data_IF_248659594064
#
_entry.id   IF_248659594064
#
_cell.length_a   1.000
_cell.length_b   1.000
_cell.length_c   1.000
_cell.angle_alpha   90.00
_cell.angle_beta   90.00
_cell.angle_gamma   90.00
#
_symmetry.space_group_name_H-M   'P 1'
#
loop_
_entity.id
_entity.type
_entity.pdbx_description
1 polymer ?
#
# COMPACT_ATOMS: atom_id res chain seq x y z
N UNK A 1 1.07 -31.42 -13.08
CA UNK A 1 -0.43 -30.75 -12.80
C UNK A 1 0.42 -29.26 -13.25
N UNK A 2 0.23 -28.26 -14.19
CA UNK A 2 1.16 -27.33 -13.45
C UNK A 2 -0.04 -26.27 -13.25
N UNK A 3 0.40 -25.56 -12.62
CA UNK A 3 -0.71 -24.60 -11.43
C UNK A 3 -0.12 -23.09 -10.82
N UNK A 4 -1.05 -22.14 -11.04
CA UNK A 4 -0.13 -21.41 -10.20
C UNK A 4 -1.37 -20.79 -8.32
N UNK A 5 -0.67 -20.69 -7.63
CA UNK A 5 -1.07 -20.07 -6.22
C UNK A 5 -1.65 -18.55 -6.21
N UNK A 6 -2.07 -17.91 -5.57
CA UNK A 6 -2.56 -16.53 -5.26
C UNK A 6 -2.77 -16.62 -3.74
N UNK A 7 -2.66 -15.73 -3.06
CA UNK A 7 -2.66 -15.61 -1.74
C UNK A 7 -2.77 -13.96 -1.47
N UNK A 8 -3.85 -14.22 -0.98
CA UNK A 8 -4.39 -12.67 -0.57
C UNK A 8 -3.06 -11.85 0.24
N UNK A 9 -2.71 -10.81 -0.02
CA UNK A 9 -1.61 -9.73 0.00
C UNK A 9 -2.09 -9.24 1.74
N UNK A 10 -1.19 -9.83 2.79
CA UNK A 10 -1.44 -9.32 4.13
C UNK A 10 -1.50 -7.41 4.30
N UNK A 11 -0.45 -6.79 3.51
CA UNK A 11 -0.72 -5.41 3.50
C UNK A 11 -2.18 -4.71 2.96
N UNK A 12 -2.46 -5.61 2.08
CA UNK A 12 -4.06 -4.98 1.39
C UNK A 12 -5.12 -4.99 2.37
N UNK A 13 -5.27 -6.07 3.26
CA UNK A 13 -6.13 -7.14 3.99
C UNK A 13 -7.07 -5.93 4.74
N UNK A 14 -7.87 -5.16 4.10
CA UNK A 14 -8.25 -4.09 5.33
C UNK A 14 -9.80 -4.81 5.80
N UNK A 15 -10.58 -5.44 5.19
CA UNK A 15 -10.99 -6.12 5.27
C UNK A 15 -11.42 -7.28 5.84
N UNK A 16 -10.27 -7.99 6.50
CA UNK A 16 -9.83 -9.28 6.69
C UNK A 16 -10.23 -10.45 6.36
N UNK A 17 -10.11 -10.44 5.04
CA UNK A 17 -10.63 -11.82 3.88
C UNK A 17 -9.74 -12.82 3.99
N UNK A 18 -8.06 -12.60 4.78
CA UNK A 18 -7.41 -13.65 4.66
C UNK A 18 -8.23 -14.95 6.06
N UNK A 19 -8.23 -15.91 5.48
CA UNK A 19 -8.69 -16.94 6.36
C UNK A 19 -9.80 -17.20 6.70
N UNK A 20 -10.88 -16.38 5.27
CA UNK A 20 -12.47 -16.57 5.80
C UNK A 20 -12.80 -17.42 4.30
N UNK A 21 -13.96 -17.65 4.82
CA UNK A 21 -14.73 -18.65 3.63
C UNK A 21 -15.18 -18.08 2.43
N UNK A 22 -15.72 -18.76 1.29
CA UNK A 22 -16.30 -18.23 -0.19
C UNK A 22 -17.62 -17.33 0.32
N UNK A 23 -18.26 -17.78 1.14
CA UNK A 23 -19.57 -16.90 1.31
C UNK A 23 -19.27 -15.30 2.09
N UNK A 24 -18.29 -15.59 2.88
CA UNK A 24 -17.69 -14.22 3.73
C UNK A 24 -17.19 -13.58 2.55
N UNK A 25 -16.53 -14.06 1.51
CA UNK A 25 -15.40 -13.54 0.52
C UNK A 25 -17.14 -12.47 -0.95
N UNK A 26 -17.84 -13.76 -0.90
CA UNK A 26 -19.11 -12.90 -1.61
C UNK A 26 -20.27 -12.04 -1.05
N UNK A 27 -20.29 -11.98 0.78
CA UNK A 27 -20.74 -11.05 1.24
C UNK A 27 -20.05 -9.67 1.15
N UNK A 28 -18.43 -9.30 1.22
CA UNK A 28 -17.83 -8.36 1.05
C UNK A 28 -17.72 -7.82 -0.18
N UNK A 29 -17.28 -8.92 -1.36
CA UNK A 29 -16.85 -8.23 -2.74
C UNK A 29 -17.98 -8.68 -3.61
N UNK A 30 -18.98 -9.30 -3.38
CA UNK A 30 -19.40 -10.23 -4.71
C UNK A 30 -19.14 -11.03 -5.34
N UNK A 31 -19.79 -11.74 -6.51
CA UNK A 31 -19.02 -12.85 -7.05
C UNK A 31 -18.03 -13.15 -7.57
N UNK A 32 -17.29 -11.71 -8.19
CA UNK A 32 -15.77 -11.87 -8.45
C UNK A 32 -15.23 -11.54 -7.91
N UNK A 33 -14.13 -12.66 -7.57
CA UNK A 33 -13.05 -12.42 -6.63
C UNK A 33 -12.09 -10.92 -6.72
N UNK A 34 -11.91 -10.07 -5.70
CA UNK A 34 -11.24 -9.20 -5.85
C UNK A 34 -9.43 -9.30 -5.85
N UNK A 35 -9.53 -9.92 -7.50
CA UNK A 35 -8.09 -10.46 -7.77
C UNK A 35 -6.55 -9.27 -7.51
N UNK A 36 -7.23 -7.79 -7.38
CA UNK A 36 -6.26 -6.73 -6.99
C UNK A 36 -5.40 -6.85 -5.50
N UNK A 37 -6.56 -7.84 -4.67
CA UNK A 37 -5.97 -8.01 -3.32
C UNK A 37 -4.70 -9.34 -3.34
N UNK A 38 -4.77 -9.85 -4.39
CA UNK A 38 -3.71 -11.25 -4.59
C UNK A 38 -2.69 -11.01 -5.29
N UNK A 39 -1.94 -11.97 -4.56
CA UNK A 39 -0.12 -11.95 -5.17
C UNK A 39 -0.08 -13.21 -5.65
N UNK A 40 0.37 -13.65 -6.60
CA UNK A 40 0.78 -14.78 -7.19
C UNK A 40 2.60 -15.44 -6.63
N UNK A 41 1.94 -16.02 -5.62
CA UNK A 41 3.55 -16.66 -4.68
C UNK A 41 3.86 -18.28 -5.50
N UNK A 42 3.43 -18.60 -6.26
CA UNK A 42 4.07 -19.66 -7.08
C UNK A 42 3.24 -19.78 -8.08
N UNK A 43 4.02 -20.26 -9.65
CA UNK A 43 3.92 -20.94 -10.95
C UNK A 43 4.66 -21.80 -11.15
N UNK A 44 4.60 -22.92 -11.58
CA UNK A 44 4.61 -24.42 -11.99
C UNK A 44 4.29 -25.52 -12.31
N UNK A 45 4.82 -26.69 -12.08
CA UNK A 45 4.75 -27.80 -12.46
C UNK A 45 4.75 -28.68 -10.88
N UNK A 46 3.76 -29.30 -10.38
CA UNK A 46 3.53 -30.01 -9.10
C UNK A 46 2.89 -31.83 -9.55
N UNK A 47 3.36 -32.37 -8.47
CA UNK A 47 3.42 -34.11 -8.93
C UNK A 47 2.14 -34.10 -7.81
N UNK A 48 0.83 -33.84 -8.87
CA UNK A 48 -0.33 -33.98 -7.82
C UNK A 48 -1.01 -34.38 -9.28
N UNK A 49 -1.93 -34.99 -8.80
CA UNK A 49 -3.10 -35.72 -9.95
C UNK A 49 -4.40 -35.14 -9.33
N UNK A 50 -4.74 -34.92 -8.08
CA UNK A 50 -6.11 -33.93 -8.25
C UNK A 50 -5.50 -32.61 -6.78
N UNK A 51 -6.49 -31.54 -7.11
CA UNK A 51 -6.67 -30.18 -6.17
C UNK A 51 -6.35 -30.63 -5.01
N UNK A 52 -6.74 -31.42 -4.35
CA UNK A 52 -6.46 -31.84 -2.58
C UNK A 52 -4.86 -31.99 -2.45
N UNK A 53 -4.79 -32.45 -3.77
CA UNK A 53 -2.92 -33.07 -2.99
C UNK A 53 -2.41 -32.05 -2.98
N UNK A 54 -2.76 -30.98 -3.93
CA UNK A 54 -1.95 -29.73 -3.89
C UNK A 54 -2.11 -29.06 -2.93
N UNK A 55 -3.16 -28.92 -1.82
CA UNK A 55 -3.36 -28.48 -0.35
C UNK A 55 -2.12 -28.86 0.39
N UNK A 56 -1.72 -30.56 0.37
CA UNK A 56 -0.99 -31.30 1.19
C UNK A 56 0.22 -30.74 0.71
N UNK A 57 0.90 -30.40 -0.65
CA UNK A 57 2.37 -30.26 -0.84
C UNK A 57 2.10 -29.18 -0.24
N UNK A 58 1.64 -27.87 -0.84
CA UNK A 58 1.45 -26.31 -0.14
C UNK A 58 1.66 -26.16 1.39
N UNK A 59 1.52 -27.17 2.31
CA UNK A 59 1.62 -27.50 3.58
C UNK A 59 2.72 -28.02 4.25
N UNK A 60 3.18 -29.56 3.71
CA UNK A 60 4.20 -30.41 4.07
C UNK A 60 5.48 -30.37 3.25
N UNK A 61 5.38 -30.07 2.11
CA UNK A 61 6.76 -30.07 1.15
C UNK A 61 6.81 -28.97 -0.16
N UNK A 62 7.35 -27.59 0.60
CA UNK A 62 6.72 -26.05 -0.52
C UNK A 62 7.60 -26.71 -1.13
N UNK A 63 7.12 -26.45 -2.62
CA UNK A 63 8.45 -26.41 -4.17
C UNK A 63 9.10 -25.24 -3.79
N UNK A 64 10.51 -25.57 -4.75
CA UNK A 64 11.95 -24.92 -4.38
C UNK A 64 11.73 -22.86 -4.68
N UNK A 65 10.85 -22.78 -5.66
CA UNK A 65 10.18 -21.49 -5.79
C UNK A 65 8.86 -20.71 -5.33
N UNK A 66 8.65 -21.65 -4.47
CA UNK A 66 7.57 -21.13 -3.22
C UNK A 66 7.96 -20.00 -2.37
N UNK A 67 7.17 -18.95 -2.46
CA UNK A 67 7.20 -17.46 -1.64
C UNK A 67 6.23 -17.30 -1.02
N UNK A 68 5.39 -17.78 -0.94
CA UNK A 68 3.77 -18.23 0.27
C UNK A 68 4.12 -18.03 1.47
N UNK A 69 2.46 -17.78 2.09
CA UNK A 69 3.05 -18.93 3.52
C UNK A 69 2.45 -20.03 3.44
N UNK A 70 1.83 -20.96 4.23
CA UNK A 70 1.03 -22.27 4.43
C UNK A 70 -0.15 -21.92 3.31
N UNK A 71 -0.84 -22.64 2.56
CA UNK A 71 -1.59 -22.73 1.50
C UNK A 71 -2.78 -22.83 2.61
N UNK A 72 -3.78 -22.27 2.87
CA UNK A 72 -5.11 -21.79 3.59
C UNK A 72 -6.14 -21.80 3.15
N UNK A 73 -7.27 -21.32 3.64
CA UNK A 73 -8.67 -20.61 3.31
C UNK A 73 -8.42 -19.24 3.08
N UNK A 74 -9.40 -19.13 1.49
CA UNK A 74 -8.99 -17.52 0.91
C UNK A 74 -7.97 -17.65 -0.26
N UNK A 75 -7.18 -18.47 -0.07
CA UNK A 75 -6.05 -19.20 -1.49
C UNK A 75 -6.86 -19.12 -3.01
N UNK A 76 -6.54 -19.15 -3.86
CA UNK A 76 -6.68 -18.95 -4.98
C UNK A 76 -5.77 -20.37 -6.00
N UNK A 77 -6.63 -21.67 -6.01
CA UNK A 77 -5.56 -22.25 -7.17
C UNK A 77 -6.11 -22.29 -8.40
N UNK A 78 -5.14 -21.72 -9.31
CA UNK A 78 -5.17 -21.84 -10.80
C UNK A 78 -5.21 -23.46 -11.38
N UNK A 79 -5.88 -23.95 -12.23
CA UNK A 79 -5.28 -25.26 -12.51
C UNK A 79 -5.32 -24.89 -14.31
N UNK A 80 -3.63 -24.87 -14.54
CA UNK A 80 -3.28 -24.48 -16.22
C UNK A 80 -3.63 -25.86 -16.66
N UNK A 81 -4.54 -25.81 -17.63
CA UNK A 81 -4.62 -27.50 -18.79
C UNK A 81 -4.05 -26.61 -20.12
N UNK A 82 -4.14 -24.98 -20.42
CA UNK A 82 -3.16 -24.20 -21.50
C UNK A 82 -3.43 -22.46 -21.01
N UNK A 83 -2.39 -21.92 -21.46
CA UNK A 83 -2.68 -19.98 -21.26
C UNK A 83 -3.55 -19.88 -21.37
N UNK A 84 -4.87 -20.27 -22.06
CA UNK A 84 -5.97 -19.72 -22.33
C UNK A 84 -7.16 -20.17 -22.06
N UNK A 85 -6.80 -21.55 -21.50
CA UNK A 85 -7.88 -22.37 -20.72
C UNK A 85 -7.58 -22.46 -19.09
N UNK A 86 -7.40 -22.01 -18.27
CA UNK A 86 -7.26 -22.35 -17.09
C UNK A 86 -8.47 -22.09 -16.01
N UNK A 87 -8.34 -23.12 -15.22
CA UNK A 87 -9.98 -23.00 -14.10
C UNK A 87 -9.27 -22.46 -13.23
N UNK A 88 -10.14 -21.81 -11.78
CA UNK A 88 -9.70 -21.24 -10.63
C UNK A 88 -10.90 -21.76 -9.19
N UNK A 89 -9.87 -22.22 -8.31
CA UNK A 89 -10.40 -22.70 -7.03
C UNK A 89 -10.11 -21.84 -6.21
N UNK A 90 -11.04 -21.48 -5.29
CA UNK A 90 -10.82 -20.91 -4.50
C UNK A 90 -11.03 -22.05 -2.97
N UNK A 91 -9.66 -21.61 -2.28
CA UNK A 91 -9.92 -22.91 -1.07
C UNK A 91 -10.87 -22.24 0.39
N UNK A 92 -11.37 -23.24 0.06
CA UNK A 92 -12.88 -22.87 1.00
C UNK A 92 -12.52 -23.65 2.11
N UNK A 93 -13.89 -23.68 3.43
CA UNK A 93 -13.57 -24.59 4.40
C UNK A 93 -13.91 -25.84 4.59
N UNK A 94 -14.15 -26.12 3.26
CA UNK A 94 -13.82 -27.53 3.12
C UNK A 94 -13.88 -27.82 1.66
N UNK A 95 -13.05 -28.14 1.09
CA UNK A 95 -12.19 -28.44 -0.02
C UNK A 95 -12.22 -27.19 -1.30
N UNK A 96 -12.40 -27.18 -2.35
CA UNK A 96 -12.23 -25.95 -3.29
C UNK A 96 -13.44 -25.86 -4.01
N UNK A 97 -13.52 -24.54 -4.10
CA UNK A 97 -14.47 -24.04 -5.17
C UNK A 97 -14.10 -23.73 -6.29
N UNK A 98 -15.10 -24.01 -7.67
CA UNK A 98 -14.48 -23.28 -8.67
C UNK A 98 -14.84 -22.09 -8.58
N UNK A 99 -14.78 -20.80 -9.30
CA UNK A 99 -14.86 -19.35 -8.80
C UNK A 99 -14.11 -18.54 -10.13
N UNK A 100 -14.58 -17.07 -10.24
CA UNK A 100 -14.05 -16.66 -11.41
C UNK A 100 -12.82 -15.61 -10.34
N UNK A 101 -12.18 -15.76 -11.47
CA UNK A 101 -10.35 -15.15 -10.85
C UNK A 101 -10.11 -14.19 -12.19
N UNK A 102 -9.57 -12.97 -12.62
CA UNK A 102 -9.08 -11.94 -13.31
C UNK A 102 -7.77 -12.41 -12.62
N UNK A 103 -6.94 -13.09 -12.86
CA UNK A 103 -5.27 -12.78 -12.77
C UNK A 103 -4.74 -11.60 -13.17
N UNK A 104 -4.82 -11.29 -14.39
CA UNK A 104 -4.09 -9.81 -15.16
C UNK A 104 -4.24 -8.91 -13.86
N UNK A 105 -5.34 -8.91 -12.79
CA UNK A 105 -5.41 -7.92 -11.38
C UNK A 105 -4.58 -8.26 -10.43
N UNK A 106 -4.22 -9.17 -10.27
CA UNK A 106 -3.13 -9.45 -9.29
C UNK A 106 -1.97 -9.49 -9.44
N UNK A 107 -1.41 -9.08 -8.03
CA UNK A 107 0.16 -8.55 -8.42
C UNK A 107 1.05 -9.94 -8.44
N UNK A 108 2.22 -9.59 -9.52
CA UNK A 108 3.40 -10.67 -9.74
C UNK A 108 4.04 -10.95 -8.25
N UNK A 109 5.13 -11.67 -7.93
CA UNK A 109 5.82 -12.12 -6.54
C UNK A 109 6.49 -10.52 -6.40
N UNK A 110 5.96 -10.14 -5.43
CA UNK A 110 6.37 -9.16 -4.47
C UNK A 110 7.74 -8.99 -3.86
N UNK A 111 8.36 -7.66 -4.37
CA UNK A 111 9.54 -7.91 -3.44
C UNK A 111 10.32 -7.31 -2.49
N UNK A 112 9.00 -6.64 -1.52
CA UNK A 112 9.23 -5.95 -0.81
C UNK A 112 8.43 -5.99 0.37
N UNK A 113 7.39 -7.57 0.74
CA UNK A 113 6.43 -7.27 1.74
C UNK A 113 7.27 -6.76 3.48
N UNK A 114 6.67 -6.47 4.21
CA UNK A 114 6.44 -5.74 4.89
C UNK A 114 5.36 -6.53 5.89
N UNK A 115 4.45 -7.02 5.74
CA UNK A 115 3.38 -7.89 6.53
C UNK A 115 2.72 -6.77 7.38
N UNK A 116 2.94 -5.56 7.03
CA UNK A 116 1.94 -4.26 7.82
C UNK A 116 1.01 -4.10 6.81
N UNK A 117 0.05 -3.74 7.61
CA UNK A 117 -1.32 -3.30 7.43
C UNK A 117 -1.06 -1.76 7.93
N UNK A 118 -1.07 -1.26 6.69
CA UNK A 118 -1.26 0.23 7.32
C UNK A 118 -2.77 0.76 6.58
N UNK A 119 -3.31 1.26 7.72
CA UNK A 119 -4.76 2.51 7.48
C UNK A 119 -4.79 3.45 8.22
N UNK A 120 -4.11 4.43 8.27
CA UNK A 120 -3.44 5.77 9.27
C UNK A 120 -4.96 6.56 8.65
N UNK A 121 -5.61 7.35 9.37
CA UNK A 121 -6.71 8.03 8.87
C UNK A 121 -6.59 9.42 9.88
N UNK A 122 -6.13 10.53 9.70
CA UNK A 122 -6.46 12.17 10.52
C UNK A 122 -7.23 13.11 9.87
N UNK A 123 -7.99 14.20 11.03
CA UNK A 123 -8.80 14.78 10.72
C UNK A 123 -8.64 15.88 10.91
N UNK A 124 -8.92 17.40 10.22
CA UNK A 124 -8.68 18.61 10.68
C UNK A 124 -7.14 18.64 10.89
N UNK A 125 -5.89 18.45 10.40
CA UNK A 125 -4.92 18.78 10.60
C UNK A 125 -4.00 19.36 9.21
N UNK A 126 -3.43 19.94 9.68
CA UNK A 126 -2.08 20.60 8.01
C UNK A 126 -0.99 19.26 8.43
N UNK A 127 -0.41 19.02 7.13
CA UNK A 127 0.31 18.16 6.55
C UNK A 127 1.66 18.82 5.76
N UNK A 128 3.33 18.01 6.50
CA UNK A 128 3.80 18.71 5.25
C UNK A 128 4.73 17.50 5.19
N UNK A 129 4.99 17.46 3.64
CA UNK A 129 6.10 16.21 3.48
C UNK A 129 7.01 16.95 1.95
N UNK A 130 8.17 15.43 2.14
CA UNK A 130 8.71 16.10 0.57
C UNK A 130 8.36 15.57 -0.54
N UNK A 131 7.03 16.19 -1.22
CA UNK A 131 7.04 15.28 -2.65
C UNK A 131 8.06 15.68 -3.84
N UNK A 132 7.84 15.55 -4.78
CA UNK A 132 8.39 15.32 -6.21
C UNK A 132 8.98 16.22 -6.43
N UNK A 133 8.33 18.05 -6.01
CA UNK A 133 8.90 19.33 -6.33
C UNK A 133 9.41 20.26 -5.10
N UNK A 134 9.80 18.86 -4.02
CA UNK A 134 10.28 19.25 -2.73
C UNK A 134 9.30 19.42 -1.52
N UNK A 135 9.39 20.05 -0.79
CA UNK A 135 8.13 20.42 0.74
C UNK A 135 6.84 20.94 -0.43
N UNK A 136 5.71 20.25 0.51
CA UNK A 136 4.27 19.86 0.28
C UNK A 136 3.65 20.47 1.40
N UNK A 137 3.18 21.48 1.57
CA UNK A 137 2.12 22.25 2.37
C UNK A 137 0.77 21.89 2.38
N UNK A 138 -0.06 21.39 3.27
CA UNK A 138 -1.64 21.26 2.97
C UNK A 138 -2.37 20.78 4.56
N UNK A 139 -3.03 21.88 4.16
CA UNK A 139 -4.24 22.02 5.42
C UNK A 139 -5.34 21.25 4.67
N UNK A 140 -6.03 20.06 5.42
CA UNK A 140 -6.82 19.17 5.13
C UNK A 140 -7.91 18.36 6.24
N UNK A 141 -9.13 18.06 5.97
CA UNK A 141 -10.18 17.89 6.27
C UNK A 141 -10.24 16.54 7.04
N UNK A 142 -9.15 15.45 6.08
CA UNK A 142 -9.16 14.10 6.45
C UNK A 142 -7.56 13.91 5.63
N UNK A 143 -6.71 12.92 6.34
CA UNK A 143 -5.67 12.32 5.68
C UNK A 143 -5.86 11.12 5.56
N UNK A 144 -5.51 10.64 4.93
CA UNK A 144 -5.83 8.82 5.12
C UNK A 144 -4.33 8.46 4.34
N UNK A 145 -3.60 7.90 4.56
CA UNK A 145 -2.12 6.99 4.34
C UNK A 145 -2.26 5.56 4.72
N UNK A 146 -2.58 4.75 3.42
CA UNK A 146 -2.47 3.42 3.20
C UNK A 146 -1.36 2.46 2.87
N UNK A 147 -1.66 1.24 2.49
CA UNK A 147 -0.75 0.62 1.36
C UNK A 147 -1.25 0.47 0.68
N UNK A 148 -0.88 0.58 -0.75
CA UNK A 148 -1.23 0.59 -2.43
C UNK A 148 -0.40 -0.61 -3.09
N UNK A 149 -0.90 -0.94 -4.23
CA UNK A 149 -0.06 -1.21 -5.61
C UNK A 149 0.73 0.10 -5.79
N UNK A 150 2.13 -0.19 -5.82
CA UNK A 150 3.04 0.85 -6.57
C UNK A 150 3.40 0.39 -7.87
N UNK A 151 3.96 -0.68 -8.12
CA UNK A 151 4.07 -1.44 -9.04
C UNK A 151 3.43 -2.42 -9.58
N UNK A 152 3.66 -3.50 -10.55
CA UNK A 152 3.05 -5.15 -10.55
C UNK A 152 3.95 -5.78 -9.98
N UNK A 153 5.24 -5.25 -8.65
CA UNK A 153 5.65 -6.12 -7.82
C UNK A 153 6.03 -5.66 -7.03
N UNK A 154 5.83 -4.02 -6.65
CA UNK A 154 5.59 -3.15 -5.59
C UNK A 154 4.98 -2.93 -4.64
N UNK A 155 4.70 -3.09 -3.33
CA UNK A 155 3.79 -2.35 -2.14
C UNK A 155 4.12 -1.07 -2.03
N UNK A 156 3.42 0.10 -2.13
CA UNK A 156 3.65 1.16 -1.47
C UNK A 156 3.05 1.53 -0.24
N UNK A 157 2.67 3.33 -0.45
CA UNK A 157 1.98 4.08 0.79
C UNK A 157 1.11 4.68 -0.62
N UNK A 158 -0.45 4.76 -0.49
CA UNK A 158 -0.73 6.05 -1.26
C UNK A 158 -1.21 7.26 0.17
N UNK A 159 -1.08 8.32 -0.26
CA UNK A 159 -1.47 9.46 0.58
C UNK A 159 -2.60 9.84 -0.02
N UNK A 160 -3.36 9.93 0.81
CA UNK A 160 -5.03 10.91 0.44
C UNK A 160 -5.34 12.16 1.33
N UNK A 161 -5.30 13.03 0.56
CA UNK A 161 -5.24 14.30 1.19
C UNK A 161 -6.77 15.04 0.72
N UNK A 162 -7.64 15.10 1.37
CA UNK A 162 -9.42 15.75 1.61
C UNK A 162 -9.05 16.94 1.69
N UNK A 163 -9.97 18.00 1.16
CA UNK A 163 -10.26 19.44 1.05
C UNK A 163 -11.32 19.63 1.19
N UNK A 164 -11.84 20.35 1.79
CA UNK A 164 -13.74 20.88 1.42
C UNK A 164 -14.30 19.67 1.19
N UNK A 165 -15.39 18.98 0.24
CA UNK A 165 -15.92 18.27 0.10
C UNK A 165 -15.77 16.84 -0.01
N UNK A 166 -15.68 15.89 0.47
CA UNK A 166 -14.95 14.77 1.02
C UNK A 166 -14.88 13.85 -0.75
N UNK A 167 -15.72 14.27 -1.78
CA UNK A 167 -15.04 13.61 -3.09
C UNK A 167 -14.43 14.04 -4.09
N UNK A 168 -13.37 14.94 -3.22
CA UNK A 168 -12.12 15.40 -4.09
C UNK A 168 -10.76 15.46 -3.20
N UNK A 169 -10.02 14.51 -3.40
CA UNK A 169 -8.56 14.39 -3.10
C UNK A 169 -7.77 14.64 -3.72
N UNK A 170 -6.37 15.04 -3.39
CA UNK A 170 -5.36 14.91 -3.74
C UNK A 170 -4.22 13.42 -3.47
N UNK A 171 -3.84 12.81 -4.56
CA UNK A 171 -3.27 11.71 -4.25
C UNK A 171 -1.44 11.79 -4.42
N UNK A 172 -0.97 10.82 -3.47
CA UNK A 172 0.74 10.54 -3.51
C UNK A 172 0.56 9.38 -3.42
N UNK A 173 1.87 8.78 -4.16
CA UNK A 173 2.34 7.09 -3.83
C UNK A 173 3.86 7.57 -3.48
N UNK A 174 4.66 6.73 -2.80
CA UNK A 174 5.14 6.37 -2.22
C UNK A 174 6.19 4.70 -2.17
N UNK A 175 7.16 4.67 -2.57
CA UNK A 175 7.62 3.51 -2.76
C UNK A 175 7.70 3.17 -0.98
N UNK A 176 8.45 3.91 -0.27
CA UNK A 176 8.68 3.33 1.24
C UNK A 176 8.27 4.45 2.08
N UNK A 177 7.79 3.85 3.23
CA UNK A 177 7.11 4.28 4.09
C UNK A 177 7.10 6.08 4.36
N UNK A 178 6.73 7.18 3.63
CA UNK A 178 7.63 8.33 3.52
C UNK A 178 7.15 8.95 5.06
N UNK A 179 8.14 9.99 5.61
CA UNK A 179 8.14 10.99 6.64
C UNK A 179 6.92 11.84 6.38
N UNK A 180 5.98 12.14 7.39
CA UNK A 180 4.76 13.24 7.23
C UNK A 180 5.50 13.97 9.08
N UNK A 181 5.47 15.71 8.90
CA UNK A 181 4.75 16.68 9.96
C UNK A 181 3.34 16.54 10.01
N UNK A 182 2.85 16.04 11.22
CA UNK A 182 1.14 16.86 11.15
C UNK A 182 1.04 17.67 12.39
N UNK A 183 0.43 18.45 11.88
CA UNK A 183 0.00 19.68 13.22
C UNK A 183 -1.27 20.06 12.97
N UNK A 184 -1.68 21.13 13.91
CA UNK A 184 -2.90 22.25 13.87
C UNK A 184 -2.73 23.27 13.56
N UNK A 185 -0.63 23.44 14.34
CA UNK A 185 -0.65 24.92 13.42
C UNK A 185 -0.94 25.31 11.78
N UNK A 186 -1.55 26.44 12.02
CA UNK A 186 -2.30 27.42 11.28
C UNK A 186 -1.84 28.47 11.00
N UNK A 187 -0.25 28.77 11.36
CA UNK A 187 -0.04 29.62 11.10
C UNK A 187 1.05 30.10 9.75
N UNK A 188 0.85 31.02 8.83
CA UNK A 188 2.08 31.09 7.86
C UNK A 188 3.46 31.19 8.41
N UNK A 189 4.00 29.78 8.12
CA UNK A 189 5.43 29.38 7.71
C UNK A 189 6.08 30.71 7.50
N UNK A 190 7.22 31.49 8.23
CA UNK A 190 8.41 32.17 7.85
C UNK A 190 9.23 31.87 7.01
N UNK A 191 9.09 32.98 5.96
CA UNK A 191 10.20 32.40 4.47
C UNK A 191 11.70 31.75 5.28
N UNK A 192 11.83 32.70 6.29
CA UNK A 192 13.59 32.37 7.57
C UNK A 192 13.90 30.69 7.47
N UNK A 193 12.55 29.95 7.77
CA UNK A 193 12.98 28.46 7.94
C UNK A 193 13.78 27.97 6.85
N UNK A 194 13.14 28.56 5.52
CA UNK A 194 13.55 27.76 4.39
C UNK A 194 14.52 28.03 4.09
N UNK A 195 15.17 29.71 3.50
CA UNK A 195 15.68 30.47 2.91
C UNK A 195 16.18 31.78 3.82
N UNK A 196 17.43 31.87 3.39
CA UNK A 196 18.25 32.85 3.67
C UNK A 196 17.75 34.23 2.70
N UNK A 197 17.49 35.37 3.72
CA UNK A 197 16.72 36.39 2.45
C UNK A 197 17.90 37.51 3.06
N UNK A 198 18.35 38.00 1.97
CA UNK A 198 19.03 39.03 2.21
C UNK A 198 18.65 40.34 1.40
N UNK A 199 19.03 41.31 2.08
CA UNK A 199 18.96 42.73 0.92
C UNK A 199 20.18 43.32 0.75
N UNK A 200 20.63 43.81 -0.78
CA UNK A 200 21.75 44.06 -1.00
C UNK A 200 21.25 45.25 -1.70
N UNK A 201 21.12 46.65 -1.49
CA UNK A 201 21.07 47.38 -2.53
C UNK A 201 19.39 47.39 -3.43
N UNK A 202 18.72 47.06 -2.60
CA UNK A 202 17.39 47.00 -2.66
C UNK A 202 17.10 45.51 -3.53
N UNK A 203 17.83 44.80 -3.53
CA UNK A 203 17.96 43.63 -4.43
C UNK A 203 17.45 42.39 -3.02
N UNK A 204 16.05 41.65 -3.37
CA UNK A 204 15.99 40.28 -2.52
C UNK A 204 16.99 39.61 -2.73
N UNK A 205 17.50 38.32 -2.59
CA UNK A 205 18.01 37.54 -2.64
C UNK A 205 17.51 36.05 -2.02
N UNK A 206 16.75 35.78 -2.31
CA UNK A 206 16.25 34.02 -1.64
C UNK A 206 16.97 33.20 -2.05
N UNK A 207 18.12 32.29 -1.45
CA UNK A 207 19.03 31.17 -0.95
C UNK A 207 18.34 30.56 -0.02
N UNK A 208 17.71 28.98 -1.22
CA UNK A 208 17.55 27.64 -0.33
C UNK A 208 18.44 27.44 0.95
N UNK A 209 18.61 27.10 2.32
CA UNK A 209 19.19 26.88 3.00
C UNK A 209 19.20 25.48 2.85
N UNK A 210 18.23 24.70 2.10
CA UNK A 210 18.61 23.21 2.05
C UNK A 210 18.61 22.72 0.78
N UNK A 211 19.02 21.47 0.19
CA UNK A 211 18.55 20.64 -0.58
C UNK A 211 17.20 20.20 -1.01
N UNK A 212 16.58 20.65 -2.26
CA UNK A 212 15.04 20.40 -2.49
C UNK A 212 14.48 19.33 -1.50
N UNK A 213 15.24 18.43 -1.65
CA UNK A 213 14.34 17.19 -0.89
C UNK A 213 14.78 16.44 0.16
N UNK A 214 15.87 17.32 0.59
CA UNK A 214 16.62 17.14 2.45
C UNK A 214 15.12 17.11 3.02
N UNK A 215 15.51 15.61 4.11
CA UNK A 215 14.50 15.18 5.06
C UNK A 215 15.00 16.68 6.36
N UNK A 216 15.62 17.34 5.63
CA UNK A 216 16.47 18.31 7.05
C UNK A 216 15.46 19.86 7.12
N UNK A 217 14.49 19.80 5.79
CA UNK A 217 13.35 20.41 5.54
C UNK A 217 12.54 20.37 6.88
N UNK A 218 11.96 19.07 7.28
CA UNK A 218 10.85 18.74 8.36
C UNK A 218 11.45 18.78 9.40
N UNK A 219 12.77 18.55 9.33
CA UNK A 219 13.28 19.08 11.03
C UNK A 219 13.36 20.29 11.36
N UNK A 220 13.31 21.37 10.46
CA UNK A 220 13.78 22.92 10.00
C UNK A 220 11.69 23.20 10.81
N UNK A 221 10.79 22.81 9.75
CA UNK A 221 9.28 22.31 9.72
C UNK A 221 8.70 22.50 11.38
N UNK A 222 9.68 21.17 11.95
CA UNK A 222 9.10 20.58 13.16
C UNK A 222 9.57 21.70 14.34
N UNK A 223 10.60 22.41 14.30
CA UNK A 223 11.43 22.98 15.44
C UNK A 223 10.49 24.55 15.00
N UNK A 224 9.74 24.81 14.19
CA UNK A 224 9.22 26.66 13.38
C UNK A 224 8.07 26.12 14.25
N UNK A 225 7.31 24.46 14.45
CA UNK A 225 5.93 24.51 14.78
C UNK A 225 6.24 24.41 16.51
N UNK A 226 6.90 24.10 16.93
CA UNK A 226 7.75 24.00 18.28
C UNK A 226 7.68 25.54 19.01
N UNK A 227 8.21 25.99 18.25
CA UNK A 227 8.89 27.88 18.32
C UNK A 227 7.43 28.49 18.52
N UNK A 228 6.21 27.94 17.50
CA UNK A 228 4.83 28.73 17.59
C UNK A 228 4.21 28.27 18.45
N UNK A 229 4.64 27.36 19.68
CA UNK A 229 3.77 26.98 20.51
C UNK A 229 2.63 25.77 20.39
N UNK A 230 2.77 25.36 19.04
CA UNK A 230 2.53 24.05 18.57
C UNK A 230 3.16 22.60 18.52
N UNK A 231 1.97 21.68 19.00
CA UNK A 231 2.84 20.08 18.27
C UNK A 231 2.41 19.68 17.05
N UNK A 232 3.91 18.53 17.20
CA UNK A 232 3.40 17.71 16.09
C UNK A 232 3.41 16.29 15.95
N UNK A 233 3.33 15.75 15.14
CA UNK A 233 3.15 14.25 15.23
C UNK A 233 3.95 13.83 13.99
N UNK A 234 4.75 12.76 13.91
CA UNK A 234 5.12 12.16 12.83
C UNK A 234 4.43 11.04 12.54
N UNK A 235 3.86 10.78 11.10
CA UNK A 235 3.77 9.66 10.63
C UNK A 235 4.19 8.74 10.19
#
# INVERSE_FOLDING_TARGET
MKIALYQIIPEFDTDRLMFNNLEYMHAAYGKELPAHLYEQVFCGDVEANYIEIVFAIFNTNFPKDYRGRSMSVSDVLEVIETPQESKFYYCDSIGFKEVEFDKNKAMLPIQNHDFQNTLIIKQNMRIFFIGENGLEDHSCDKILLKRCQYSQYQIGYELQLFRGNENKYITRQFLTKPLFVLTKCNMQMPESVLYNVKDKDGMITKKSCFPMHSLDILGAVSTWIIQSGFDFENM
#
